data_IF_521881373252
#
_entry.id   IF_521881373252
#
_cell.length_a   1.000
_cell.length_b   1.000
_cell.length_c   1.000
_cell.angle_alpha   90.00
_cell.angle_beta   90.00
_cell.angle_gamma   90.00
#
_symmetry.space_group_name_H-M   'P 1'
#
loop_
_entity.id
_entity.type
_entity.pdbx_description
1 polymer ?
#
# COMPACT_ATOMS: atom_id res chain seq x y z
N UNK A 1 41.95 16.94 -0.25
CA UNK A 1 41.51 15.38 -0.92
C UNK A 1 40.96 14.75 0.39
N UNK A 2 39.26 14.53 0.29
CA UNK A 2 38.49 14.02 1.46
C UNK A 2 38.65 12.56 0.97
N UNK A 3 39.65 11.79 1.48
CA UNK A 3 39.67 10.57 1.36
C UNK A 3 38.43 9.62 1.94
N UNK A 4 37.33 9.68 2.99
CA UNK A 4 36.36 9.24 3.67
C UNK A 4 34.99 9.69 3.06
N UNK A 5 34.07 8.83 2.94
CA UNK A 5 32.72 9.79 2.93
C UNK A 5 31.37 8.95 3.51
N UNK A 6 30.69 9.38 4.10
CA UNK A 6 29.33 8.82 5.02
C UNK A 6 28.28 9.22 3.94
N UNK A 7 27.19 8.30 3.67
CA UNK A 7 26.14 9.13 3.14
C UNK A 7 25.05 7.61 3.50
N UNK A 8 23.91 8.66 3.98
CA UNK A 8 22.59 7.94 4.15
C UNK A 8 21.36 8.36 3.05
N UNK A 9 20.76 7.39 2.74
CA UNK A 9 19.81 7.26 1.35
C UNK A 9 19.07 6.54 1.69
N UNK A 10 17.72 6.69 1.21
CA UNK A 10 16.20 5.91 1.56
C UNK A 10 16.48 5.40 0.31
N UNK A 11 16.14 3.63 0.22
CA UNK A 11 15.74 2.46 -1.40
C UNK A 11 14.27 1.97 -1.20
N UNK A 12 13.70 2.26 -1.75
CA UNK A 12 12.54 1.74 -2.41
C UNK A 12 12.76 0.48 -2.96
N UNK A 13 11.78 -0.42 -2.28
CA UNK A 13 11.58 -1.86 -3.52
C UNK A 13 10.14 -2.26 -3.06
N UNK A 14 9.98 -2.43 -4.48
CA UNK A 14 7.89 -2.90 -4.40
C UNK A 14 7.62 -4.02 -3.83
N UNK A 15 6.83 -4.39 -2.85
CA UNK A 15 5.83 -5.44 -2.72
C UNK A 15 5.37 -6.02 -3.63
N UNK A 16 5.60 -7.34 -3.74
CA UNK A 16 4.39 -7.85 -4.87
C UNK A 16 2.88 -8.16 -4.40
N UNK A 17 2.53 -7.71 -5.37
CA UNK A 17 0.67 -7.99 -4.89
C UNK A 17 0.10 -6.32 -4.91
N UNK A 18 -1.22 -6.29 -5.55
CA UNK A 18 -2.24 -5.39 -5.04
C UNK A 18 -2.91 -5.32 -3.98
N UNK A 19 -2.24 -3.78 -3.27
CA UNK A 19 -2.88 -3.75 -1.82
C UNK A 19 -4.18 -2.63 -1.94
N UNK A 20 -4.82 -2.78 -1.06
CA UNK A 20 -5.90 -1.33 -0.72
C UNK A 20 -4.99 -0.16 0.38
N UNK A 21 -4.81 0.67 -0.24
CA UNK A 21 -4.25 1.74 0.61
C UNK A 21 -5.83 2.46 1.69
N UNK A 22 -5.98 2.49 2.58
CA UNK A 22 -7.02 2.55 3.03
C UNK A 22 -6.94 4.74 3.36
N UNK A 23 -5.66 5.11 3.02
CA UNK A 23 -5.82 6.58 2.67
C UNK A 23 -6.27 7.14 1.50
N UNK A 24 -5.92 6.82 0.76
CA UNK A 24 -6.01 7.08 -1.03
C UNK A 24 -7.19 6.02 -1.80
N UNK A 25 -7.80 5.27 -0.94
CA UNK A 25 -8.79 4.09 -1.21
C UNK A 25 -8.48 3.84 -3.01
N UNK A 26 -7.56 3.57 -3.21
CA UNK A 26 -6.95 3.33 -4.28
C UNK A 26 -6.41 1.84 -3.65
N UNK A 27 -6.26 0.89 -5.43
CA UNK A 27 -5.62 -0.37 -5.65
C UNK A 27 -4.19 -0.28 -6.24
N UNK A 28 -3.39 -0.05 -5.52
CA UNK A 28 -2.04 0.40 -5.34
C UNK A 28 -0.86 -0.77 -5.03
N UNK A 29 0.55 -0.55 -5.55
CA UNK A 29 1.47 -1.07 -5.30
C UNK A 29 1.92 -1.04 -3.80
N UNK A 30 2.60 -1.64 -2.75
CA UNK A 30 3.40 -1.15 -1.57
C UNK A 30 4.59 -0.88 -1.63
N UNK A 31 5.18 -0.24 -1.20
CA UNK A 31 6.34 -0.17 -1.49
C UNK A 31 7.22 -0.26 0.06
N UNK A 32 8.04 -1.05 0.53
CA UNK A 32 8.95 -1.09 1.33
C UNK A 32 9.88 0.04 1.35
N UNK A 33 10.75 0.38 2.06
CA UNK A 33 11.54 1.73 2.63
C UNK A 33 12.74 0.94 3.59
N UNK A 34 13.90 0.79 2.66
CA UNK A 34 15.07 0.48 3.32
C UNK A 34 15.96 2.01 3.84
N UNK A 35 16.44 2.34 4.77
CA UNK A 35 18.31 3.19 5.02
C UNK A 35 18.68 2.93 4.96
N UNK A 36 19.83 2.78 3.58
CA UNK A 36 21.05 2.65 3.54
C UNK A 36 21.96 3.65 4.26
N UNK A 37 22.96 2.82 4.82
CA UNK A 37 23.76 4.04 5.76
C UNK A 37 25.20 3.36 5.06
N UNK A 38 25.64 4.51 4.59
CA UNK A 38 26.44 3.71 3.46
C UNK A 38 28.36 4.43 3.78
N UNK A 39 29.40 3.90 3.91
CA UNK A 39 30.31 4.12 4.14
C UNK A 39 31.44 3.99 2.91
N UNK A 40 31.74 4.58 2.58
CA UNK A 40 32.85 4.61 1.05
C UNK A 40 33.76 5.74 1.20
N UNK A 41 35.35 4.78 0.75
CA UNK A 41 36.38 5.19 0.72
C UNK A 41 36.79 5.32 -0.81
N UNK A 42 37.47 6.77 -1.03
CA UNK A 42 37.40 6.79 -2.87
C UNK A 42 36.49 6.29 -3.71
N UNK A 43 35.73 6.66 -2.87
CA UNK A 43 34.04 6.07 -3.61
C UNK A 43 33.50 4.92 -3.87
N UNK A 44 34.70 4.08 -3.36
CA UNK A 44 34.95 2.38 -3.08
C UNK A 44 33.82 2.19 -1.50
N UNK A 45 32.09 1.57 -1.98
CA UNK A 45 31.68 1.25 -0.82
C UNK A 45 32.28 -0.08 -0.04
N UNK A 46 32.39 0.22 1.27
CA UNK A 46 33.68 -0.61 2.17
C UNK A 46 32.60 -1.36 3.02
N UNK A 47 31.18 -0.83 3.72
CA UNK A 47 30.11 -1.21 4.25
C UNK A 47 28.61 -0.48 4.05
N UNK A 48 27.61 -1.15 3.63
CA UNK A 48 26.35 -0.78 4.40
C UNK A 48 26.16 -1.32 5.03
N UNK A 49 24.82 -0.85 5.77
CA UNK A 49 23.97 -1.25 6.47
C UNK A 49 22.81 -1.28 5.95
N UNK A 50 21.63 -2.09 5.82
CA UNK A 50 20.40 -1.46 5.34
C UNK A 50 19.35 -1.86 6.88
N UNK A 51 18.64 -1.13 6.67
CA UNK A 51 17.25 -0.79 8.49
C UNK A 51 16.01 -0.58 7.86
N UNK A 52 14.61 -1.34 7.70
CA UNK A 52 13.97 -1.04 7.36
C UNK A 52 12.97 -0.05 8.37
N UNK A 53 12.51 0.67 7.60
CA UNK A 53 11.66 1.94 8.34
C UNK A 53 10.54 2.13 7.69
N UNK A 54 9.49 1.34 7.32
CA UNK A 54 8.21 0.81 6.95
C UNK A 54 8.27 1.17 5.61
N UNK A 55 6.64 1.20 5.28
CA UNK A 55 5.73 0.45 4.08
C UNK A 55 5.38 2.05 3.34
N UNK A 56 5.54 2.08 2.39
CA UNK A 56 4.44 3.56 1.85
C UNK A 56 3.42 2.99 0.82
N UNK A 57 2.45 3.91 0.75
CA UNK A 57 1.43 3.39 -0.83
C UNK A 57 2.05 4.35 -1.91
N UNK A 58 2.61 3.40 -2.87
CA UNK A 58 2.78 3.71 -3.98
C UNK A 58 1.85 4.84 -4.82
N UNK A 59 0.50 5.24 -4.80
CA UNK A 59 0.02 6.36 -5.05
C UNK A 59 -0.13 7.28 -4.53
N UNK A 60 0.02 7.29 -2.95
CA UNK A 60 -0.30 8.56 -2.06
C UNK A 60 0.84 9.01 -1.06
N UNK A 61 1.96 7.98 -1.31
CA UNK A 61 3.06 8.06 -0.48
C UNK A 61 3.09 8.09 1.29
N UNK A 62 1.56 7.87 1.75
CA UNK A 62 1.36 7.60 2.84
C UNK A 62 1.72 6.40 3.42
N UNK A 63 2.54 6.31 4.87
CA UNK A 63 2.77 4.94 5.74
C UNK A 63 1.60 3.83 5.51
N UNK A 64 1.75 2.94 5.33
CA UNK A 64 1.60 1.82 5.66
C UNK A 64 2.01 0.72 6.54
N UNK A 65 0.52 0.65 7.32
CA UNK A 65 1.01 -0.03 8.77
C UNK A 65 0.96 -1.31 8.38
N UNK A 66 1.56 -2.35 8.69
CA UNK A 66 1.51 -3.74 8.51
C UNK A 66 0.33 -5.15 8.59
N UNK A 67 -0.44 -4.46 8.79
CA UNK A 67 -1.94 -4.54 9.64
C UNK A 67 -2.61 -4.66 8.36
N UNK A 68 -1.99 -3.62 7.05
CA UNK A 68 -2.95 -2.84 6.06
C UNK A 68 -2.20 -4.14 5.02
N UNK A 69 -0.47 -4.47 5.54
CA UNK A 69 -0.28 -5.48 4.67
C UNK A 69 -0.72 -7.10 4.47
N UNK A 70 -1.48 -7.35 5.53
CA UNK A 70 -1.90 -8.97 5.36
C UNK A 70 -2.99 -9.46 4.82
N UNK A 71 -3.57 -8.10 3.85
CA UNK A 71 -4.15 -8.54 3.17
C UNK A 71 -3.53 -9.23 1.43
N UNK A 72 -2.80 -9.83 1.89
CA UNK A 72 -2.51 -10.74 0.62
C UNK A 72 -3.23 -11.78 -0.02
N UNK A 73 -4.12 -11.60 -0.94
CA UNK A 73 -5.14 -12.92 -1.13
C UNK A 73 -4.31 -14.27 -1.56
N UNK A 74 -4.03 -14.97 -0.78
CA UNK A 74 -4.39 -16.34 -1.35
C UNK A 74 -5.69 -16.69 -1.52
N UNK A 75 -6.07 -16.36 -2.66
CA UNK A 75 -6.95 -16.96 -3.54
C UNK A 75 -8.40 -17.44 -2.74
N UNK A 76 -8.50 -16.56 -2.20
CA UNK A 76 -10.38 -17.28 -2.14
C UNK A 76 -11.06 -15.87 -2.21
N UNK A 77 -12.27 -16.16 -3.38
CA UNK A 77 -12.91 -15.20 -3.87
C UNK A 77 -14.40 -15.02 -2.70
N UNK A 78 -13.95 -13.86 -2.21
CA UNK A 78 -14.80 -13.37 -1.05
C UNK A 78 -15.75 -12.17 -2.07
N UNK A 79 -16.83 -13.24 -2.49
CA UNK A 79 -18.10 -12.34 -2.93
C UNK A 79 -18.44 -11.76 -2.38
N UNK A 80 -19.04 -10.22 -2.34
CA UNK A 80 -19.84 -9.17 -1.88
C UNK A 80 -20.77 -8.87 -2.67
N UNK A 81 -22.24 -9.15 -1.41
CA UNK A 81 -23.44 -8.80 -1.90
C UNK A 81 -23.75 -7.03 -1.49
N UNK A 82 -24.19 -6.33 -2.43
CA UNK A 82 -24.97 -5.03 -2.46
C UNK A 82 -25.68 -5.44 -1.60
N UNK A 83 -26.18 -4.74 -0.22
CA UNK A 83 -27.57 -4.52 0.31
C UNK A 83 -28.64 -3.43 -0.05
N UNK A 84 -28.22 -3.00 -1.16
CA UNK A 84 -29.02 -1.55 -1.56
C UNK A 84 -29.83 -2.33 -3.17
N UNK A 85 -28.86 -3.14 -3.66
CA UNK A 85 -29.71 -3.88 -5.01
C UNK A 85 -29.85 -5.68 -4.85
N UNK A 86 -29.10 -6.24 -3.84
CA UNK A 86 -29.38 -7.44 -3.52
C UNK A 86 -27.70 -8.55 -4.70
N UNK A 87 -27.36 -7.41 -5.58
CA UNK A 87 -26.51 -8.01 -6.69
C UNK A 87 -24.85 -8.55 -5.60
N UNK A 88 -24.42 -9.52 -6.11
CA UNK A 88 -23.43 -9.89 -5.72
C UNK A 88 -22.38 -9.89 -6.80
N UNK A 89 -20.70 -9.16 -5.91
CA UNK A 89 -19.91 -8.73 -7.19
C UNK A 89 -18.71 -9.65 -6.36
N UNK A 90 -17.91 -10.22 -7.94
CA UNK A 90 -16.74 -10.48 -7.32
C UNK A 90 -15.63 -10.50 -6.28
N UNK A 91 -15.67 -9.06 -6.50
CA UNK A 91 -14.70 -8.57 -5.32
C UNK A 91 -15.32 -7.22 -4.10
N UNK A 92 -14.33 -8.03 -2.66
CA UNK A 92 -14.91 -6.83 -1.99
C UNK A 92 -14.47 -4.85 -2.24
N UNK A 93 -13.69 -4.93 -3.20
CA UNK A 93 -13.03 -3.74 -3.79
C UNK A 93 -14.08 -2.89 -5.07
N UNK A 94 -15.21 -3.80 -5.50
CA UNK A 94 -16.30 -3.06 -6.95
C UNK A 94 -17.23 -2.44 -5.57
N UNK A 95 -17.12 -1.07 -6.22
CA UNK A 95 -18.62 -0.41 -5.81
C UNK A 95 -19.58 -0.90 -6.93
N UNK A 96 -20.50 -0.66 -6.54
CA UNK A 96 -21.85 -1.45 -7.00
C UNK A 96 -21.88 -0.40 -8.07
N UNK A 97 -21.66 -0.79 -9.31
CA UNK A 97 -22.01 0.50 -10.28
C UNK A 97 -23.36 1.02 -10.21
N UNK A 98 -24.39 0.85 -10.13
CA UNK A 98 -26.09 1.14 -9.61
C UNK A 98 -26.35 1.53 -8.59
N UNK A 99 -25.80 1.10 -7.48
CA UNK A 99 -26.40 1.90 -6.08
C UNK A 99 -25.11 2.58 -5.66
N UNK A 100 -23.84 2.45 -6.54
CA UNK A 100 -22.79 3.30 -5.88
C UNK A 100 -22.25 3.46 -4.74
N UNK A 101 -22.86 2.00 -3.90
CA UNK A 101 -22.43 1.52 -2.53
C UNK A 101 -20.92 0.44 -2.63
N UNK A 102 -20.46 0.59 -1.77
CA UNK A 102 -19.50 -0.02 -1.21
C UNK A 102 -19.21 -1.39 0.02
N UNK A 103 -18.78 -2.05 0.25
CA UNK A 103 -18.94 -2.99 1.22
C UNK A 103 -18.59 -2.66 2.24
N UNK A 104 -19.53 -2.81 3.65
CA UNK A 104 -19.69 -1.90 4.82
C UNK A 104 -20.25 -0.33 5.18
N UNK A 105 -20.46 -0.02 3.83
CA UNK A 105 -21.26 1.12 3.48
C UNK A 105 -22.73 1.09 3.80
N UNK A 106 -23.47 1.23 5.13
CA UNK A 106 -25.08 1.68 4.91
C UNK A 106 -24.83 3.01 4.44
N UNK A 107 -25.40 3.45 3.92
CA UNK A 107 -26.01 4.97 3.05
C UNK A 107 -27.29 4.78 4.10
N UNK A 108 -27.11 5.70 4.73
CA UNK A 108 -28.86 6.31 5.09
C UNK A 108 -30.02 6.53 3.73
N UNK A 109 -30.41 6.63 3.88
CA UNK A 109 -31.76 6.68 2.51
C UNK A 109 -31.74 8.34 2.14
N UNK A 110 -31.50 9.51 2.88
CA UNK A 110 -31.64 11.04 3.05
C UNK A 110 -30.36 11.65 2.50
N UNK A 111 -30.15 11.66 1.46
CA UNK A 111 -29.40 12.03 0.45
C UNK A 111 -29.60 12.13 -1.26
N UNK A 112 -30.44 12.54 -1.58
CA UNK A 112 -31.36 13.39 -2.87
C UNK A 112 -32.13 14.26 -2.60
N UNK A 113 -31.29 15.80 -2.61
CA UNK A 113 -32.04 16.85 -3.14
C UNK A 113 -31.18 17.62 -4.18
#
# INVERSE_FOLDING_TARGET
MRLFSWGEYDKKRPVGGKIFCKHCYSSTTASVIWRVKEFSIFAIPISNSEELIGNECDSCKQPLKDEDLSYLPNTAESKWKCENCGRTWPLTHVRCTICKTRPGQRVNPDSST
#
